data_IF_588404566106
#
_entry.id   IF_588404566106
#
_cell.length_a   1.000
_cell.length_b   1.000
_cell.length_c   1.000
_cell.angle_alpha   90.00
_cell.angle_beta   90.00
_cell.angle_gamma   90.00
#
_symmetry.space_group_name_H-M   'P 1'
#
loop_
_entity.id
_entity.type
_entity.pdbx_description
1 polymer ?
#
# COMPACT_ATOMS: atom_id res chain seq x y z
N UNK A 1 -11.99 -11.89 -2.29
CA UNK A 1 -10.56 -11.14 -1.98
C UNK A 1 -11.12 -10.71 -3.76
N UNK A 2 -10.89 -9.35 -4.28
CA UNK A 2 -10.35 -9.03 -5.40
C UNK A 2 -9.54 -9.32 -6.14
N UNK A 3 -9.81 -9.34 -7.67
CA UNK A 3 -8.26 -9.69 -8.57
C UNK A 3 -7.14 -9.00 -8.58
N UNK A 4 -7.41 -8.23 -7.82
CA UNK A 4 -6.91 -6.91 -7.72
C UNK A 4 -5.50 -6.97 -6.56
N UNK A 5 -6.52 -7.90 -5.61
CA UNK A 5 -6.13 -8.22 -4.16
C UNK A 5 -4.84 -9.28 -4.50
N UNK A 6 -5.32 -10.18 -5.37
CA UNK A 6 -4.83 -11.16 -5.79
C UNK A 6 -2.79 -11.25 -6.54
N UNK A 7 -3.16 -9.42 -7.42
CA UNK A 7 -1.96 -9.37 -8.28
C UNK A 7 -1.51 -8.16 -7.55
N UNK A 8 -1.76 -7.94 -6.15
CA UNK A 8 -1.09 -7.40 -5.48
C UNK A 8 0.02 -8.17 -4.16
N UNK A 9 -0.93 -9.49 -3.68
CA UNK A 9 0.02 -10.07 -3.27
C UNK A 9 0.94 -10.93 -4.22
N UNK A 10 0.72 -11.19 -5.41
CA UNK A 10 2.10 -11.96 -5.83
C UNK A 10 2.72 -10.98 -6.43
N UNK A 11 2.83 -9.81 -6.25
CA UNK A 11 3.86 -8.74 -6.63
C UNK A 11 4.71 -8.51 -5.80
N UNK A 12 4.16 -8.51 -4.51
CA UNK A 12 4.83 -9.05 -3.24
C UNK A 12 5.12 -9.60 -2.34
N UNK A 13 4.91 -10.82 -2.77
CA UNK A 13 5.66 -12.16 -3.17
C UNK A 13 6.94 -12.32 -3.95
N UNK A 14 6.57 -11.78 -5.26
CA UNK A 14 7.83 -12.01 -6.15
C UNK A 14 8.81 -10.53 -6.17
N UNK A 15 8.81 -9.37 -5.26
CA UNK A 15 9.00 -8.37 -4.55
C UNK A 15 10.33 -9.07 -3.44
N UNK A 16 9.55 -10.32 -2.31
CA UNK A 16 10.27 -10.62 -1.56
C UNK A 16 11.59 -11.70 -1.58
N UNK A 17 11.31 -12.93 -2.55
CA UNK A 17 11.59 -13.79 -3.48
C UNK A 17 12.98 -13.12 -3.96
N UNK A 18 12.38 -12.11 -4.46
CA UNK A 18 13.44 -10.89 -5.25
C UNK A 18 14.72 -10.52 -4.07
N UNK A 19 14.46 -9.60 -3.23
CA UNK A 19 15.39 -9.28 -1.84
C UNK A 19 15.93 -10.61 -1.54
N UNK A 20 15.34 -11.84 -1.00
CA UNK A 20 16.07 -13.08 -0.62
C UNK A 20 17.07 -13.46 -1.60
N UNK A 21 16.78 -13.57 -2.88
CA UNK A 21 17.96 -13.13 -4.16
C UNK A 21 19.04 -12.75 -3.51
N UNK A 22 18.67 -11.16 -3.75
CA UNK A 22 19.89 -10.35 -3.46
C UNK A 22 20.40 -10.49 -2.52
N UNK A 23 20.09 -10.49 -1.04
CA UNK A 23 20.52 -10.87 -0.16
C UNK A 23 21.47 -12.33 -0.27
N UNK A 24 21.27 -13.18 -0.56
CA UNK A 24 22.16 -14.58 -0.79
C UNK A 24 23.73 -13.91 -2.03
N UNK A 25 23.11 -13.79 -3.22
CA UNK A 25 24.00 -12.94 -4.01
C UNK A 25 24.72 -12.04 -2.56
N UNK A 26 24.79 -11.16 -2.34
CA UNK A 26 25.79 -10.46 -1.32
C UNK A 26 26.39 -11.14 -0.38
N UNK A 27 25.65 -12.15 0.48
CA UNK A 27 26.36 -12.75 1.01
C UNK A 27 27.52 -13.51 0.71
N UNK A 28 26.99 -14.33 -1.03
CA UNK A 28 28.24 -15.24 -1.61
C UNK A 28 29.20 -14.44 -2.47
N UNK A 29 29.33 -13.26 -2.34
CA UNK A 29 30.35 -12.35 -3.21
C UNK A 29 31.37 -11.93 -1.84
N UNK A 30 32.47 -12.40 -2.40
CA UNK A 30 33.72 -11.85 -1.52
C UNK A 30 34.08 -11.00 -2.13
N UNK A 31 33.78 -10.37 -2.68
CA UNK A 31 34.52 -8.53 -3.02
C UNK A 31 34.48 -7.89 -1.94
N UNK A 32 33.27 -7.83 -1.01
CA UNK A 32 32.84 -7.05 0.12
C UNK A 32 33.27 -7.20 1.76
N UNK A 33 34.08 -6.79 1.96
CA UNK A 33 33.92 -6.55 3.52
C UNK A 33 32.53 -6.94 4.24
N UNK A 34 32.60 -7.43 5.49
CA UNK A 34 31.66 -7.62 6.65
C UNK A 34 30.74 -6.61 6.56
N UNK A 35 31.42 -5.42 6.50
CA UNK A 35 30.44 -4.32 7.07
C UNK A 35 29.47 -3.46 6.00
N UNK A 36 30.33 -3.57 4.59
CA UNK A 36 30.11 -3.35 3.10
C UNK A 36 28.66 -4.67 3.09
N UNK A 37 28.64 -5.32 3.08
CA UNK A 37 27.68 -6.48 2.96
C UNK A 37 26.40 -6.18 3.96
N UNK A 38 26.64 -5.75 5.28
CA UNK A 38 26.10 -5.25 6.00
C UNK A 38 24.81 -4.36 5.59
N UNK A 39 26.17 -3.27 5.32
CA UNK A 39 25.69 -1.71 4.45
C UNK A 39 24.32 -2.31 3.40
N UNK A 40 24.83 -2.83 2.61
CA UNK A 40 23.90 -3.35 1.82
C UNK A 40 22.94 -3.97 1.48
N UNK A 41 23.18 -5.19 2.21
CA UNK A 41 21.83 -5.86 2.95
C UNK A 41 20.79 -4.59 3.32
N UNK A 42 21.07 -3.83 4.33
CA UNK A 42 20.03 -3.07 5.06
C UNK A 42 19.81 -2.10 3.65
N UNK A 43 20.35 -1.43 2.68
CA UNK A 43 19.72 -0.87 2.48
C UNK A 43 18.69 -1.56 0.95
N UNK A 44 18.85 -2.75 0.59
CA UNK A 44 18.37 -3.45 -0.08
C UNK A 44 16.71 -3.48 1.02
N UNK A 45 16.95 -4.37 1.94
CA UNK A 45 15.84 -4.12 2.65
C UNK A 45 14.79 -3.15 3.47
N UNK A 46 15.44 -1.93 3.28
CA UNK A 46 14.50 -0.55 3.43
C UNK A 46 14.03 0.24 2.43
N UNK A 47 14.56 -0.53 1.03
CA UNK A 47 13.52 0.24 -0.10
C UNK A 47 12.33 0.27 -0.03
N UNK A 48 11.67 -1.37 0.44
CA UNK A 48 10.16 -1.41 0.32
C UNK A 48 9.77 -0.85 1.38
N UNK A 49 10.51 -0.26 2.59
CA UNK A 49 9.68 -0.25 3.91
C UNK A 49 9.63 1.41 3.57
N UNK A 50 10.52 2.28 2.66
CA UNK A 50 10.30 3.60 1.93
C UNK A 50 9.40 3.52 1.40
N UNK A 51 8.96 2.79 0.15
CA UNK A 51 7.65 2.78 -0.57
C UNK A 51 6.44 2.69 0.31
N UNK A 52 6.44 1.34 1.19
CA UNK A 52 5.20 1.43 2.10
C UNK A 52 4.93 2.84 3.36
N UNK A 53 6.11 3.36 3.63
CA UNK A 53 6.04 4.31 4.69
C UNK A 53 5.32 5.46 3.76
N UNK A 54 5.77 5.94 1.81
CA UNK A 54 5.70 7.05 1.14
C UNK A 54 3.64 6.93 0.96
N UNK A 55 3.54 5.69 1.00
CA UNK A 55 1.96 5.07 0.34
C UNK A 55 1.07 5.35 1.33
N UNK A 56 1.74 5.07 2.76
CA UNK A 56 1.01 5.45 4.02
C UNK A 56 0.59 7.27 4.20
N UNK A 57 1.82 7.81 4.13
CA UNK A 57 1.51 9.00 4.19
C UNK A 57 0.58 9.75 3.10
N UNK A 58 0.39 9.59 1.52
CA UNK A 58 -0.66 10.06 1.18
C UNK A 58 -2.00 9.45 1.39
N UNK A 59 -1.82 8.23 1.70
CA UNK A 59 -3.20 7.36 2.00
C UNK A 59 -3.54 8.37 3.58
N UNK A 60 -2.80 8.77 4.28
CA UNK A 60 -3.25 9.52 5.33
C UNK A 60 -3.86 11.06 5.06
N UNK A 61 -3.47 11.33 4.07
CA UNK A 61 -3.39 12.94 3.58
C UNK A 61 -5.22 12.81 2.74
N UNK A 62 -5.24 11.76 1.75
CA UNK A 62 -6.02 11.59 0.67
C UNK A 62 -7.85 10.81 1.39
N UNK A 63 -7.72 10.20 2.48
CA UNK A 63 -9.31 10.65 3.11
C UNK A 63 -9.59 11.77 3.75
N UNK A 64 -10.62 12.50 2.60
CA UNK A 64 -11.49 13.49 3.26
C UNK A 64 -12.63 12.59 3.87
N UNK A 65 -12.63 13.35 5.24
CA UNK A 65 -13.82 12.87 6.18
C UNK A 65 -15.42 12.87 5.03
N UNK A 66 -15.51 11.18 4.35
CA UNK A 66 -16.73 11.14 4.25
C UNK A 66 -17.85 12.43 4.45
N UNK A 67 -18.64 13.33 3.51
CA UNK A 67 -19.14 13.89 4.22
C UNK A 67 -20.47 13.26 4.92
N UNK A 68 -20.68 13.58 6.30
CA UNK A 68 -21.71 12.84 7.16
C UNK A 68 -22.92 12.68 6.25
N UNK A 69 -23.48 11.44 6.50
CA UNK A 69 -24.67 11.54 5.96
C UNK A 69 -25.64 12.61 6.78
N UNK A 70 -26.03 13.63 5.87
CA UNK A 70 -27.19 14.45 7.06
C UNK A 70 -28.44 13.64 7.10
N UNK A 71 -28.75 13.70 8.55
CA UNK A 71 -29.47 12.60 8.84
C UNK A 71 -30.83 12.93 8.93
N UNK A 72 -30.79 14.48 8.00
CA UNK A 72 -32.05 14.90 7.26
C UNK A 72 -32.49 14.06 6.30
N UNK A 73 -33.07 13.00 6.15
CA UNK A 73 -33.44 12.38 5.42
C UNK A 73 -34.78 12.88 5.25
N UNK A 74 -35.21 14.23 4.43
CA UNK A 74 -36.70 14.41 4.08
C UNK A 74 -37.35 13.59 3.13
N UNK A 75 -38.12 12.97 4.04
CA UNK A 75 -39.12 11.68 3.31
C UNK A 75 -39.63 12.83 1.97
N UNK A 76 -39.45 12.80 0.68
CA UNK A 76 -40.27 13.46 0.12
C UNK A 76 -41.99 12.53 -0.33
N UNK A 77 -42.36 13.12 0.69
CA UNK A 77 -43.87 13.02 0.68
C UNK A 77 -45.15 13.11 -0.51
N UNK A 78 -44.75 12.33 -1.47
CA UNK A 78 -45.66 12.02 -2.43
C UNK A 78 -45.95 13.29 -3.55
N UNK A 79 -46.37 12.75 -4.79
CA UNK A 79 -46.64 13.54 -5.47
C UNK A 79 -47.96 14.15 -5.32
N UNK A 80 -47.97 15.77 -5.58
CA UNK A 80 -49.07 16.71 -5.25
C UNK A 80 -49.93 16.89 -6.14
N UNK A 81 -50.39 15.68 -6.70
CA UNK A 81 -52.54 15.22 -7.65
C UNK A 81 -53.19 15.83 -6.60
N UNK A 82 -53.41 17.01 -6.71
CA UNK A 82 -54.72 18.13 -7.62
C UNK A 82 -55.16 19.03 -6.33
N UNK A 83 -55.10 20.43 -6.69
CA UNK A 83 -56.35 20.84 -6.51
C UNK A 83 -56.54 21.48 -7.80
N UNK A 84 -57.92 21.28 -8.14
CA UNK A 84 -58.69 21.84 -9.70
C UNK A 84 -59.20 23.28 -8.78
#
# INVERSE_FOLDING_TARGET
>A
MSPWSWLGLAFAAALLVYDVYVVTLVLRSDAFGRSQKLAQIALVLLLPVIGAAIVHWFAREGVAPLPRPDREFVPQDRPTLGQR
#
